data_IF_297813965112
#
_entry.id   IF_297813965112
#
_cell.length_a   1.000
_cell.length_b   1.000
_cell.length_c   1.000
_cell.angle_alpha   90.00
_cell.angle_beta   90.00
_cell.angle_gamma   90.00
#
_symmetry.space_group_name_H-M   'P 1'
#
loop_
_entity.id
_entity.type
_entity.pdbx_description
1 polymer ?
#
# COMPACT_ATOMS: atom_id res chain seq x y z
N UNK A 1 0.50 11.72 5.87
CA UNK A 1 1.41 10.79 5.25
C UNK A 1 1.96 11.75 3.98
N UNK A 2 3.47 11.31 3.76
CA UNK A 2 3.81 12.69 2.47
C UNK A 2 4.26 11.14 1.12
N UNK A 3 4.28 12.11 0.35
CA UNK A 3 4.78 11.16 -1.39
C UNK A 3 5.48 10.48 -1.05
N UNK A 4 6.66 10.46 -0.12
CA UNK A 4 8.01 9.65 0.35
C UNK A 4 7.48 8.22 0.73
N UNK A 5 6.45 8.19 1.79
CA UNK A 5 5.82 6.91 2.50
C UNK A 5 5.18 6.08 1.11
N UNK A 6 4.44 6.97 0.48
CA UNK A 6 3.60 6.10 -0.61
C UNK A 6 4.63 5.13 -1.48
N UNK A 7 5.96 6.04 -1.85
CA UNK A 7 6.90 5.76 -2.74
C UNK A 7 7.54 4.55 -2.12
N UNK A 8 7.56 4.31 -0.77
CA UNK A 8 8.31 3.37 -0.46
C UNK A 8 7.20 1.68 0.09
N UNK A 9 5.89 2.05 0.16
CA UNK A 9 5.08 1.31 0.29
C UNK A 9 4.74 0.63 -1.22
N UNK A 10 5.23 1.06 -2.56
CA UNK A 10 5.03 0.80 -3.81
C UNK A 10 6.05 0.18 -4.21
N UNK A 11 7.04 0.71 -3.78
CA UNK A 11 8.15 0.18 -3.92
C UNK A 11 8.78 -1.77 -3.51
N UNK A 12 8.01 -1.45 -2.19
CA UNK A 12 7.71 -2.95 -1.49
C UNK A 12 6.97 -3.57 -2.22
N UNK A 13 5.97 -3.43 -2.93
CA UNK A 13 4.90 -4.65 -3.28
C UNK A 13 5.09 -4.23 -4.69
N UNK A 14 6.19 -3.77 -5.53
CA UNK A 14 6.03 -3.72 -7.09
C UNK A 14 6.12 -5.21 -7.41
N UNK A 15 7.38 -6.17 -6.69
CA UNK A 15 7.71 -7.57 -6.87
C UNK A 15 6.62 -8.65 -6.87
N UNK A 16 5.43 -7.92 -5.71
CA UNK A 16 3.99 -8.49 -5.87
C UNK A 16 2.76 -8.30 -7.05
N UNK A 17 2.76 -8.44 -8.40
CA UNK A 17 1.73 -7.39 -9.25
C UNK A 17 0.04 -7.25 -8.58
N UNK A 18 0.06 -8.89 -8.26
CA UNK A 18 -1.41 -8.40 -7.45
C UNK A 18 -1.39 -7.82 -5.90
N UNK A 19 -0.52 -7.93 -4.82
CA UNK A 19 -0.29 -6.54 -3.90
C UNK A 19 -0.50 -4.97 -4.19
N UNK A 20 0.66 -4.90 -5.09
CA UNK A 20 0.31 -3.86 -5.89
C UNK A 20 -0.75 -2.93 -6.02
N UNK A 21 -1.51 -4.18 -7.11
CA UNK A 21 -2.99 -3.65 -7.40
C UNK A 21 -3.92 -3.44 -6.53
N UNK A 22 -3.63 -4.20 -5.60
CA UNK A 22 -4.88 -3.96 -4.60
C UNK A 22 -4.53 -2.53 -3.81
N UNK A 23 -3.47 -2.21 -3.23
CA UNK A 23 -2.48 -1.59 -3.02
C UNK A 23 -3.11 0.04 -3.67
N UNK A 24 -2.63 0.33 -4.88
CA UNK A 24 -3.00 1.19 -5.42
C UNK A 24 -4.81 1.56 -5.82
N UNK A 25 -5.15 0.30 -5.98
CA UNK A 25 -6.76 0.28 -5.91
C UNK A 25 -7.80 0.72 -4.70
N UNK A 26 -6.90 0.55 -3.50
CA UNK A 26 -7.50 1.32 -2.22
C UNK A 26 -6.65 3.03 -2.33
N UNK A 27 -5.45 3.34 -2.68
CA UNK A 27 -5.15 4.56 -3.01
C UNK A 27 -6.23 5.54 -3.75
N UNK A 28 -6.49 4.91 -4.62
CA UNK A 28 -7.22 5.36 -5.67
C UNK A 28 -8.41 5.54 -5.65
N UNK A 29 -9.16 4.78 -4.64
CA UNK A 29 -10.69 5.03 -3.96
C UNK A 29 -10.55 6.20 -3.17
N UNK A 30 -9.75 6.59 -2.01
CA UNK A 30 -9.75 7.36 -1.34
C UNK A 30 -9.25 8.82 -1.99
N UNK A 31 -8.24 8.71 -2.77
CA UNK A 31 -8.59 9.95 -4.15
C UNK A 31 -9.27 10.65 -4.74
N UNK A 32 -10.01 9.36 -5.52
CA UNK A 32 -11.38 9.65 -6.13
C UNK A 32 -12.45 10.37 -4.96
N UNK A 33 -12.77 10.38 -3.43
CA UNK A 33 -12.99 10.69 -2.66
C UNK A 33 -12.61 12.47 -2.64
N UNK A 34 -11.78 12.75 -2.93
CA UNK A 34 -11.12 13.76 -2.56
C UNK A 34 -10.62 13.76 -0.71
N UNK A 35 -10.46 13.23 -0.33
CA UNK A 35 -10.03 13.13 1.14
C UNK A 35 -8.46 12.28 1.39
N UNK A 36 -7.87 13.01 2.23
CA UNK A 36 -6.77 12.26 3.09
C UNK A 36 -6.98 10.84 3.38
N UNK A 37 -6.29 9.95 3.19
CA UNK A 37 -6.73 8.46 4.48
C UNK A 37 -6.93 8.55 5.89
N UNK A 38 -7.48 8.04 6.38
CA UNK A 38 -7.28 7.51 7.88
C UNK A 38 -6.36 6.79 8.40
N UNK A 39 -6.53 6.71 9.77
CA UNK A 39 -4.90 6.18 10.55
C UNK A 39 -5.69 4.63 9.77
N UNK A 40 -6.74 3.95 9.72
CA UNK A 40 -6.99 3.26 9.69
C UNK A 40 -6.92 2.20 8.47
N UNK A 41 -7.03 3.09 7.42
CA UNK A 41 -7.09 2.69 5.97
C UNK A 41 -5.51 2.60 5.64
N UNK A 42 -4.66 3.62 6.85
CA UNK A 42 -3.12 3.32 6.09
C UNK A 42 -2.58 2.43 7.36
N UNK A 43 -3.25 2.06 8.55
CA UNK A 43 -2.68 0.73 8.90
C UNK A 43 -3.28 -0.48 7.82
N UNK A 44 -4.40 -0.78 7.48
CA UNK A 44 -4.28 -1.58 6.48
C UNK A 44 -3.86 -1.52 5.43
N UNK A 45 -3.34 -0.58 4.80
CA UNK A 45 -2.27 -0.52 3.61
C UNK A 45 -1.09 -1.35 3.99
N UNK A 46 -0.78 -0.53 5.03
CA UNK A 46 0.63 -0.86 5.58
C UNK A 46 0.61 -2.59 6.23
N UNK A 47 -0.32 -2.73 6.50
CA UNK A 47 -0.65 -4.48 6.63
C UNK A 47 -0.37 -5.30 5.72
N UNK A 48 -1.11 -4.80 4.52
CA UNK A 48 -0.99 -5.35 3.12
C UNK A 48 0.56 -5.51 2.56
N UNK A 49 1.36 -4.32 2.69
CA UNK A 49 2.24 -4.12 2.52
C UNK A 49 3.70 -5.27 2.91
N UNK A 50 3.50 -5.17 4.65
CA UNK A 50 4.29 -5.75 5.23
C UNK A 50 3.64 -7.31 5.22
N UNK A 51 2.85 -8.18 4.64
CA UNK A 51 2.32 -9.45 4.70
C UNK A 51 3.22 -9.66 3.47
N UNK A 52 3.52 -8.53 2.52
CA UNK A 52 3.93 -9.43 1.01
C UNK A 52 5.66 -9.08 1.11
N UNK A 53 5.98 -7.94 1.75
CA UNK A 53 7.37 -8.32 2.39
C UNK A 53 7.91 -9.51 2.49
N UNK A 54 6.92 -9.78 3.91
CA UNK A 54 7.46 -11.10 4.43
C UNK A 54 7.37 -12.32 3.88
N UNK A 55 6.42 -12.25 2.85
CA UNK A 55 6.13 -13.17 1.60
C UNK A 55 7.59 -13.45 0.77
N UNK A 56 8.20 -12.15 0.05
CA UNK A 56 9.29 -11.81 -0.85
C UNK A 56 10.40 -12.31 -0.12
N UNK A 57 10.41 -11.65 1.69
CA UNK A 57 11.67 -12.39 1.98
C UNK A 57 12.08 -13.83 2.39
N UNK A 58 10.77 -14.48 2.95
CA UNK A 58 10.91 -15.62 3.25
C UNK A 58 10.53 -17.00 2.15
N UNK A 59 10.53 -16.41 0.49
CA UNK A 59 10.14 -16.99 -0.70
C UNK A 59 11.21 -17.60 -1.03
#
# INVERSE_FOLDING_TARGET
MDLAAIASILETVISDVPTLISVVEKLVAIFKENRVPTSDEWASINATVDAAHEKLQNG
#
